data_IF_534838730876
#
_entry.id   IF_534838730876
#
_cell.length_a   1.000
_cell.length_b   1.000
_cell.length_c   1.000
_cell.angle_alpha   90.00
_cell.angle_beta   90.00
_cell.angle_gamma   90.00
#
_symmetry.space_group_name_H-M   'P 1'
#
loop_
_entity.id
_entity.type
_entity.pdbx_description
1 polymer ?
#
# COMPACT_ATOMS: atom_id res chain seq x y z
N UNK A 1 -13.78 -0.66 3.19
CA UNK A 1 -13.23 0.87 2.34
C UNK A 1 -11.40 0.79 2.98
N UNK A 2 -11.29 1.43 1.51
CA UNK A 2 -10.02 1.31 1.54
C UNK A 2 -9.24 2.90 1.19
N UNK A 3 -8.02 3.21 2.28
CA UNK A 3 -7.88 4.52 2.60
C UNK A 3 -6.68 4.59 1.11
N UNK A 4 -6.22 3.62 0.31
CA UNK A 4 -5.67 4.04 -1.48
C UNK A 4 -6.17 3.39 -2.29
N UNK A 5 -6.50 3.69 -3.59
CA UNK A 5 -6.01 2.63 -4.70
C UNK A 5 -5.07 2.01 -5.90
N UNK A 6 -5.45 0.66 -6.39
CA UNK A 6 -4.20 0.48 -7.65
C UNK A 6 -4.16 1.82 -8.41
N UNK A 7 -4.66 2.78 -8.97
CA UNK A 7 -4.80 3.88 -9.73
C UNK A 7 -3.69 4.74 -9.13
N UNK A 8 -4.22 5.11 -7.99
CA UNK A 8 -3.15 6.01 -7.19
C UNK A 8 -2.12 5.65 -6.79
N UNK A 9 -1.69 4.03 -6.78
CA UNK A 9 0.04 3.33 -6.62
C UNK A 9 0.49 3.75 -8.13
N UNK A 10 -0.12 3.53 -9.25
CA UNK A 10 0.55 3.55 -10.38
C UNK A 10 0.90 4.99 -10.86
N UNK A 11 -0.03 5.85 -10.52
CA UNK A 11 0.16 7.17 -10.59
C UNK A 11 1.57 7.54 -9.94
N UNK A 12 1.48 7.26 -8.81
CA UNK A 12 2.46 7.98 -7.62
C UNK A 12 4.03 6.84 -8.17
N UNK A 13 3.63 5.51 -8.08
CA UNK A 13 4.84 4.52 -8.41
C UNK A 13 5.41 4.19 -9.90
N UNK A 14 4.40 4.72 -10.45
CA UNK A 14 4.81 4.38 -12.22
C UNK A 14 4.11 2.75 -12.22
N UNK A 15 3.46 2.78 -13.61
CA UNK A 15 3.26 1.31 -13.59
C UNK A 15 3.73 -0.08 -13.89
N UNK A 16 4.81 0.26 -14.33
CA UNK A 16 6.13 -0.32 -14.76
C UNK A 16 6.76 -1.51 -13.32
N UNK A 17 6.71 -0.29 -12.37
CA UNK A 17 7.23 -0.87 -11.03
C UNK A 17 5.77 -1.47 -10.12
N UNK A 18 4.96 -1.14 -10.47
CA UNK A 18 3.78 -2.15 -10.58
C UNK A 18 3.53 -3.52 -10.50
N UNK A 19 3.78 -3.34 -11.87
CA UNK A 19 3.70 -4.74 -13.25
C UNK A 19 5.33 -5.63 -12.00
N UNK A 20 6.16 -5.45 -11.84
CA UNK A 20 7.64 -5.62 -11.11
C UNK A 20 7.28 -6.21 -9.90
N UNK A 21 6.40 -5.62 -9.40
CA UNK A 21 6.22 -6.00 -7.88
C UNK A 21 4.90 -6.85 -7.50
N UNK A 22 3.96 -7.12 -8.52
CA UNK A 22 2.38 -7.85 -8.69
C UNK A 22 2.41 -8.96 -9.42
N UNK A 23 3.14 -8.75 -10.59
CA UNK A 23 3.37 -9.59 -11.48
C UNK A 23 3.98 -11.18 -11.56
N UNK A 24 3.74 -11.46 -10.47
CA UNK A 24 4.11 -12.93 -9.69
C UNK A 24 4.02 -14.00 -9.85
N UNK A 25 3.32 -14.50 -11.35
CA UNK A 25 2.72 -15.54 -11.24
C UNK A 25 4.13 -16.76 -12.16
N UNK A 26 3.73 -17.61 -12.43
CA UNK A 26 4.49 -18.22 -13.10
C UNK A 26 5.27 -18.27 -14.70
N UNK A 27 3.89 -17.57 -15.17
CA UNK A 27 4.03 -16.97 -16.49
C UNK A 27 3.81 -15.33 -16.23
N UNK A 28 4.73 -14.73 -16.66
CA UNK A 28 4.00 -13.43 -16.25
C UNK A 28 3.86 -12.54 -17.39
N UNK A 29 2.72 -12.26 -17.00
CA UNK A 29 1.76 -11.37 -18.12
C UNK A 29 2.32 -10.26 -18.44
N UNK A 30 2.32 -9.13 -17.60
CA UNK A 30 3.82 -7.90 -18.08
C UNK A 30 2.60 -6.84 -17.94
N UNK A 31 1.00 -7.40 -17.19
CA UNK A 31 0.55 -6.16 -16.72
C UNK A 31 0.58 -6.20 -14.90
N UNK A 32 -0.46 -5.54 -14.26
CA UNK A 32 -0.71 -4.91 -13.31
C UNK A 32 -1.64 -6.20 -12.86
N UNK A 33 -0.94 -7.35 -11.91
CA UNK A 33 -1.78 -8.30 -11.10
C UNK A 33 -2.80 -7.42 -9.97
N UNK A 34 -4.30 -7.52 -10.62
CA UNK A 34 -4.84 -6.76 -9.56
C UNK A 34 -5.47 -7.38 -8.79
N UNK A 35 -5.60 -8.35 -8.19
CA UNK A 35 -5.88 -9.10 -7.09
C UNK A 35 -4.42 -8.99 -5.80
N UNK A 36 -3.42 -9.30 -6.18
CA UNK A 36 -1.96 -9.03 -5.65
C UNK A 36 -2.11 -7.47 -5.55
N UNK A 37 -2.35 -6.77 -6.10
CA UNK A 37 -2.15 -5.31 -5.60
C UNK A 37 -3.78 -4.92 -4.49
N UNK A 38 -4.62 -5.07 -4.91
CA UNK A 38 -5.84 -5.49 -3.59
C UNK A 38 -5.90 -5.74 -2.67
N UNK A 39 -5.10 -7.53 -2.63
CA UNK A 39 -4.16 -7.58 -0.76
C UNK A 39 -3.60 -6.79 -0.39
N UNK A 40 -2.48 -6.45 -1.28
CA UNK A 40 -1.77 -5.44 -0.19
C UNK A 40 -2.43 -4.02 0.54
N UNK A 41 -3.05 -3.50 -0.47
CA UNK A 41 -3.90 -2.37 -0.25
C UNK A 41 -4.62 -2.62 1.07
N UNK A 42 -5.49 -4.16 0.87
CA UNK A 42 -6.22 -4.45 2.23
C UNK A 42 -5.57 -4.59 3.35
N UNK A 43 -4.06 -5.28 3.17
CA UNK A 43 -3.30 -5.61 4.49
C UNK A 43 -2.50 -4.43 4.77
N UNK A 44 -2.43 -3.04 4.31
CA UNK A 44 -2.23 -1.95 4.40
C UNK A 44 -3.01 -1.28 5.56
N UNK A 45 -4.71 -1.06 4.81
CA UNK A 45 -5.69 -1.00 5.68
C UNK A 45 -5.66 -1.50 6.96
N UNK A 46 -5.73 -2.98 6.97
CA UNK A 46 -5.78 -3.83 8.06
C UNK A 46 -4.74 -2.95 9.35
N UNK A 47 -3.66 -3.02 8.72
CA UNK A 47 -2.28 -2.45 9.50
C UNK A 47 -2.50 -0.68 10.27
N UNK A 48 -3.15 -0.19 8.99
CA UNK A 48 -3.66 1.53 9.75
C UNK A 48 -4.51 1.48 10.63
N UNK A 49 -5.50 0.52 10.74
CA UNK A 49 -6.81 0.30 11.22
C UNK A 49 -6.05 0.03 12.55
N UNK A 50 -5.45 -1.14 12.59
CA UNK A 50 -4.67 -1.75 13.73
C UNK A 50 -4.21 -0.92 14.95
N UNK A 51 -3.34 0.32 14.20
CA UNK A 51 -3.35 1.86 15.40
C UNK A 51 -4.64 2.64 15.63
N UNK A 52 -5.39 2.98 14.23
CA UNK A 52 -6.32 3.49 14.79
C UNK A 52 -7.55 3.44 16.15
N UNK A 53 -7.35 1.39 16.31
CA UNK A 53 -8.24 1.40 16.75
C UNK A 53 -7.81 1.32 18.18
N UNK A 54 -7.11 1.95 18.53
CA UNK A 54 -6.40 2.05 20.34
C UNK A 54 -7.36 3.61 20.18
N UNK A 55 -7.40 4.51 19.40
CA UNK A 55 -7.83 6.05 19.92
C UNK A 55 -9.09 6.44 18.78
N UNK A 56 -9.61 5.88 18.16
CA UNK A 56 -10.79 6.21 17.06
C UNK A 56 -11.40 4.86 16.82
N UNK A 57 -12.74 5.32 16.99
CA UNK A 57 -14.23 4.43 16.13
C UNK A 57 -14.52 3.77 14.52
N UNK A 58 -13.95 2.95 14.46
CA UNK A 58 -13.67 2.50 13.18
C UNK A 58 -14.82 1.99 12.61
N UNK A 59 -15.22 2.34 11.46
CA UNK A 59 -14.89 2.96 10.38
C UNK A 59 -14.67 4.32 10.56
N UNK A 60 -14.09 5.17 10.03
CA UNK A 60 -14.03 6.60 9.90
C UNK A 60 -14.27 6.86 8.52
N UNK A 61 -15.25 8.09 8.92
CA UNK A 61 -16.33 8.24 7.55
C UNK A 61 -15.67 9.61 7.27
N UNK A 62 -15.07 9.90 5.54
CA UNK A 62 -14.28 10.81 4.99
C UNK A 62 -12.75 10.26 4.98
N UNK A 63 -12.07 10.23 3.87
CA UNK A 63 -10.40 9.88 4.08
C UNK A 63 -9.90 11.18 4.55
N UNK A 64 -9.63 11.59 5.96
CA UNK A 64 -8.69 12.24 6.14
C UNK A 64 -7.59 12.34 5.71
N UNK A 65 -6.84 13.23 4.96
CA UNK A 65 -5.23 13.21 4.72
C UNK A 65 -4.94 13.46 5.89
N UNK A 66 -3.98 12.36 6.59
CA UNK A 66 -2.68 11.73 5.57
C UNK A 66 -3.47 10.42 5.39
N UNK A 67 -4.20 10.02 6.11
CA UNK A 67 -4.22 8.02 5.53
C UNK A 67 -4.26 7.22 4.31
N UNK A 68 -4.40 8.42 3.44
CA UNK A 68 -3.97 7.58 1.61
C UNK A 68 -2.49 7.79 1.34
N UNK A 69 -1.89 8.64 2.07
CA UNK A 69 -0.17 8.89 1.65
C UNK A 69 0.16 7.36 2.42
N UNK A 70 0.18 7.44 3.93
CA UNK A 70 0.47 5.93 4.95
C UNK A 70 0.20 5.29 4.15
N UNK A 71 -1.68 5.14 3.79
CA UNK A 71 -1.86 3.42 3.02
C UNK A 71 -1.11 2.91 1.70
N UNK A 72 -0.10 4.43 1.08
CA UNK A 72 -0.20 4.23 -0.27
C UNK A 72 1.59 3.37 0.05
N UNK A 73 2.40 4.12 0.54
CA UNK A 73 3.57 3.78 1.55
C UNK A 73 3.78 2.47 2.22
N UNK A 74 2.52 2.00 2.56
CA UNK A 74 2.63 0.71 3.29
C UNK A 74 2.68 -0.62 2.74
N UNK A 75 1.19 -0.19 1.72
CA UNK A 75 1.35 -0.94 0.49
C UNK A 75 2.36 -1.28 -0.53
N UNK A 76 3.05 -0.22 -1.05
CA UNK A 76 4.23 -0.68 -1.94
C UNK A 76 4.90 -1.40 -0.78
N UNK A 77 5.39 -0.74 0.29
CA UNK A 77 6.66 -1.57 0.76
C UNK A 77 5.96 -2.86 1.05
N UNK A 78 4.50 -3.47 1.10
CA UNK A 78 4.70 -4.86 1.44
C UNK A 78 3.95 -5.85 -0.11
N UNK A 79 4.02 -4.76 -1.14
CA UNK A 79 4.41 -5.14 -2.55
C UNK A 79 6.15 -5.75 -2.47
N UNK A 80 6.46 -5.21 -1.80
CA UNK A 80 8.02 -6.02 -1.77
C UNK A 80 8.36 -7.00 -1.12
N UNK A 81 8.15 -8.46 -1.54
CA UNK A 81 8.61 -9.59 -0.72
C UNK A 81 10.05 -9.75 -0.30
N UNK A 82 11.03 -9.06 -1.17
CA UNK A 82 12.16 -9.08 -0.69
C UNK A 82 13.16 -7.52 -0.08
N UNK A 83 14.09 -7.35 -0.48
CA UNK A 83 14.94 -6.08 -0.33
C UNK A 83 13.95 -4.56 -1.05
N UNK A 84 13.02 -3.37 -0.61
CA UNK A 84 12.87 -2.71 -1.33
C UNK A 84 13.65 -1.81 -1.21
N UNK A 85 13.92 -0.58 -2.12
CA UNK A 85 14.88 0.52 -2.83
C UNK A 85 14.50 1.06 -0.90
N UNK A 86 16.13 1.56 -0.99
CA UNK A 86 16.39 2.54 1.17
C UNK A 86 15.41 3.77 0.85
N UNK A 87 14.82 4.08 0.17
CA UNK A 87 13.80 5.11 -0.56
C UNK A 87 11.90 4.36 -0.02
N UNK A 88 12.04 3.35 -0.69
CA UNK A 88 10.70 3.06 -0.02
C UNK A 88 10.97 2.22 1.53
N UNK A 89 11.47 1.55 2.04
CA UNK A 89 11.82 1.33 3.37
C UNK A 89 11.73 2.89 4.36
N UNK A 90 12.43 3.78 3.51
CA UNK A 90 12.30 4.77 4.82
C UNK A 90 11.04 5.93 4.93
N UNK A 91 10.37 5.15 3.83
CA UNK A 91 9.37 5.98 3.66
C UNK A 91 7.89 5.02 4.64
N UNK A 92 7.96 3.76 4.60
CA UNK A 92 7.26 2.99 5.11
C UNK A 92 7.97 3.24 6.85
N UNK A 93 9.08 2.82 7.17
CA UNK A 93 8.89 3.67 8.67
C UNK A 93 8.66 4.80 8.82
N UNK A 94 8.80 5.89 8.25
CA UNK A 94 8.21 7.35 8.45
C UNK A 94 6.22 7.50 8.60
N UNK A 95 6.31 6.05 7.75
CA UNK A 95 4.59 6.17 7.61
C UNK A 95 4.10 5.41 8.93
N UNK A 96 4.26 3.91 9.53
CA UNK A 96 4.49 3.89 10.94
C UNK A 96 5.22 4.69 11.80
N UNK A 97 6.05 5.39 12.19
CA UNK A 97 6.44 6.32 12.89
C UNK A 97 5.32 7.63 13.31
N UNK A 98 4.06 7.54 12.14
CA UNK A 98 3.14 8.38 12.11
C UNK A 98 1.56 8.11 12.41
N UNK A 99 1.11 6.70 12.76
CA UNK A 99 0.34 6.41 13.39
C UNK A 99 0.29 6.10 14.69
#
# INVERSE_FOLDING_TARGET
>A
MTYTTQSELEEHYGTKLLVDVTDRAEIATGVVDTDVAARAIADAVGEINGYLKARYVLPIVGIPDPLGVLARRIAIYNLHVYEPSAKIARDYERAIATL
#
